data_IF_521962601048
#
_entry.id   IF_521962601048
#
_cell.length_a   1.000
_cell.length_b   1.000
_cell.length_c   1.000
_cell.angle_alpha   90.00
_cell.angle_beta   90.00
_cell.angle_gamma   90.00
#
_symmetry.space_group_name_H-M   'P 1'
#
loop_
_entity.id
_entity.type
_entity.pdbx_description
1 polymer ?
#
# COMPACT_ATOMS: atom_id res chain seq x y z
N UNK A 1 57.79 5.44 -1.07
CA UNK A 1 57.54 4.36 0.09
C UNK A 1 56.17 4.27 -0.66
N UNK A 2 55.51 3.22 -1.36
CA UNK A 2 54.06 3.04 -1.68
C UNK A 2 53.25 2.61 -0.28
N UNK A 3 52.26 3.19 -0.44
CA UNK A 3 50.98 2.18 0.39
C UNK A 3 50.40 2.20 -0.70
N UNK A 4 50.17 0.87 -0.98
CA UNK A 4 48.89 0.23 -1.98
C UNK A 4 48.15 0.67 -1.25
N UNK A 5 46.93 1.49 -2.44
CA UNK A 5 45.23 0.74 -2.68
C UNK A 5 45.06 -0.55 -1.97
N UNK A 6 44.46 -0.33 -0.97
CA UNK A 6 43.31 -1.31 -0.43
C UNK A 6 42.10 -1.30 -0.90
N UNK A 7 41.72 -1.21 -2.36
CA UNK A 7 40.09 -1.13 -3.29
C UNK A 7 40.07 -2.71 -3.07
N UNK A 8 39.69 -3.71 -1.94
CA UNK A 8 39.10 -4.72 -1.55
C UNK A 8 37.91 -4.89 -1.57
N UNK A 9 37.34 -4.51 -2.98
CA UNK A 9 36.41 -4.81 -3.43
C UNK A 9 35.22 -6.34 -2.77
N UNK A 10 34.19 -5.85 -1.30
CA UNK A 10 34.03 -7.30 -1.26
C UNK A 10 32.82 -7.37 -2.42
N UNK A 11 33.08 -8.66 -2.88
CA UNK A 11 32.21 -9.20 -3.72
C UNK A 11 31.35 -9.82 -3.37
N UNK A 12 29.87 -9.17 -3.26
CA UNK A 12 28.67 -9.33 -3.30
C UNK A 12 28.29 -10.43 -3.37
N UNK A 13 28.36 -11.73 -2.01
CA UNK A 13 28.26 -13.03 -2.22
C UNK A 13 26.74 -13.44 -2.59
N UNK A 14 26.28 -13.61 -4.25
CA UNK A 14 24.82 -13.77 -4.38
C UNK A 14 24.13 -14.65 -3.85
N UNK A 15 23.24 -13.76 -2.96
CA UNK A 15 22.14 -14.92 -2.49
C UNK A 15 21.80 -16.29 -3.34
N UNK A 16 21.76 -17.08 -2.25
CA UNK A 16 21.41 -18.70 -3.24
C UNK A 16 19.75 -18.57 -3.26
N UNK A 17 19.24 -19.10 -4.19
CA UNK A 17 18.08 -18.93 -4.76
C UNK A 17 16.40 -19.03 -4.20
N UNK A 18 16.78 -19.96 -3.04
CA UNK A 18 15.87 -20.31 -1.76
C UNK A 18 16.02 -19.20 -0.67
N UNK A 19 16.75 -18.74 -0.37
CA UNK A 19 16.99 -17.78 0.09
C UNK A 19 16.19 -15.89 0.16
N UNK A 20 15.85 -15.73 -1.40
CA UNK A 20 15.25 -14.80 -2.23
C UNK A 20 13.50 -14.68 -1.49
N UNK A 21 13.26 -13.70 -1.22
CA UNK A 21 11.58 -13.19 -0.25
C UNK A 21 10.50 -13.98 -1.23
N UNK A 22 10.72 -13.33 -2.35
CA UNK A 22 9.67 -13.93 -3.44
C UNK A 22 9.42 -15.41 -3.90
N UNK A 23 11.00 -15.98 -4.01
CA UNK A 23 10.48 -17.22 -3.59
C UNK A 23 9.93 -18.14 -2.55
N UNK A 24 10.49 -17.49 -1.20
CA UNK A 24 9.95 -18.07 -0.04
C UNK A 24 8.68 -17.53 0.40
N UNK A 25 8.00 -16.59 -0.49
CA UNK A 25 6.62 -16.10 -0.24
C UNK A 25 5.88 -16.90 -1.62
N UNK A 26 6.22 -17.32 -2.76
CA UNK A 26 5.45 -18.71 -3.57
C UNK A 26 5.63 -19.75 -2.67
N UNK A 27 6.68 -20.50 -2.47
CA UNK A 27 6.65 -21.16 -1.74
C UNK A 27 5.57 -21.34 -0.88
N UNK A 28 5.59 -20.29 0.46
CA UNK A 28 4.57 -20.19 1.18
C UNK A 28 2.80 -20.27 0.59
N UNK A 29 2.73 -19.81 -0.45
CA UNK A 29 1.48 -19.48 -0.90
C UNK A 29 0.77 -21.13 -1.20
N UNK A 30 1.70 -21.64 -1.77
CA UNK A 30 1.64 -22.72 -2.53
C UNK A 30 1.22 -24.22 -1.04
N UNK A 31 2.25 -23.88 -0.21
CA UNK A 31 1.93 -24.64 0.57
C UNK A 31 0.58 -24.55 1.21
N UNK A 32 0.44 -23.19 1.77
CA UNK A 32 -1.04 -22.74 1.95
C UNK A 32 -2.61 -22.83 1.15
N UNK A 33 -2.22 -23.15 -0.18
CA UNK A 33 -3.10 -23.60 -1.20
C UNK A 33 -3.83 -24.95 -0.96
N UNK A 34 -2.26 -25.78 -0.36
CA UNK A 34 -2.23 -27.29 -0.58
C UNK A 34 -2.84 -27.70 0.85
N UNK A 35 -2.80 -27.30 2.24
CA UNK A 35 -3.06 -27.34 2.83
C UNK A 35 -4.56 -26.92 3.19
N UNK A 36 -4.59 -25.75 2.76
CA UNK A 36 -6.24 -25.45 2.70
C UNK A 36 -7.52 -26.08 1.69
N UNK A 37 -6.81 -26.93 1.11
CA UNK A 37 -7.57 -28.00 -0.20
C UNK A 37 -7.42 -29.54 0.73
N UNK A 38 -5.90 -29.97 1.21
CA UNK A 38 -6.41 -31.09 1.59
C UNK A 38 -6.69 -31.43 2.65
N UNK A 39 -6.83 -30.51 3.90
CA UNK A 39 -6.84 -30.23 5.07
C UNK A 39 -7.55 -29.00 5.78
N UNK A 40 -8.88 -28.61 5.12
CA UNK A 40 -9.99 -27.32 5.58
C UNK A 40 -9.88 -26.82 6.32
N UNK A 41 -10.28 -27.88 8.00
CA UNK A 41 -10.37 -27.35 9.15
C UNK A 41 -8.93 -26.90 9.43
N UNK A 42 -8.19 -27.07 9.24
CA UNK A 42 -6.28 -27.13 9.59
C UNK A 42 -6.38 -25.45 8.92
N UNK A 43 -6.21 -25.48 7.76
CA UNK A 43 -6.50 -24.02 6.49
C UNK A 43 -7.18 -22.63 7.57
N UNK A 44 -8.19 -23.25 8.01
CA UNK A 44 -9.30 -22.15 8.36
C UNK A 44 -8.59 -21.80 10.28
N UNK A 45 -7.98 -22.78 10.80
CA UNK A 45 -7.69 -23.04 12.25
C UNK A 45 -5.85 -21.75 12.10
N UNK A 46 -5.43 -21.54 10.61
CA UNK A 46 -4.80 -21.11 10.46
C UNK A 46 -4.85 -19.48 10.07
N UNK A 47 -5.84 -19.31 9.54
CA UNK A 47 -6.83 -17.73 9.81
C UNK A 47 -6.13 -16.31 10.95
N UNK A 48 -5.83 -16.63 11.79
CA UNK A 48 -5.40 -15.56 13.11
C UNK A 48 -4.08 -15.34 12.56
N UNK A 49 -3.10 -16.01 11.80
CA UNK A 49 -1.60 -16.16 11.71
C UNK A 49 -2.06 -14.69 10.14
N UNK A 50 -2.81 -15.09 9.52
CA UNK A 50 -2.76 -14.31 8.06
C UNK A 50 -3.28 -12.68 8.44
N UNK A 51 -4.52 -12.95 9.86
CA UNK A 51 -5.34 -11.54 10.08
C UNK A 51 -4.16 -10.93 10.91
N UNK A 52 -3.66 -11.13 11.67
CA UNK A 52 -2.09 -10.75 12.35
C UNK A 52 -1.04 -10.18 11.85
N UNK A 53 -0.86 -10.67 10.07
CA UNK A 53 -0.15 -10.25 9.58
C UNK A 53 -0.70 -9.08 9.11
N UNK A 54 -1.90 -9.28 8.19
CA UNK A 54 -2.42 -8.24 7.69
C UNK A 54 -2.25 -6.82 8.79
N UNK A 55 -2.85 -7.05 9.98
CA UNK A 55 -2.75 -5.91 11.03
C UNK A 55 -1.53 -5.29 11.26
N UNK A 56 -0.13 -6.16 11.06
CA UNK A 56 0.92 -5.75 10.96
C UNK A 56 1.05 -4.75 9.94
N UNK A 57 1.03 -5.20 8.94
CA UNK A 57 1.11 -4.31 7.74
C UNK A 57 0.10 -3.42 7.20
N UNK A 58 -0.69 -3.00 8.09
CA UNK A 58 -2.04 -1.92 8.04
C UNK A 58 -0.96 -0.73 8.86
N UNK A 59 -0.70 -1.28 10.57
CA UNK A 59 -0.18 -0.62 11.00
C UNK A 59 0.97 0.70 10.65
N UNK A 60 1.88 -0.24 10.00
CA UNK A 60 2.76 0.80 9.12
C UNK A 60 3.07 1.54 8.30
N UNK A 61 1.51 1.06 7.63
CA UNK A 61 0.96 1.92 5.95
C UNK A 61 1.08 3.50 6.32
N UNK A 62 0.53 3.69 8.01
CA UNK A 62 0.19 5.33 7.80
C UNK A 62 1.38 6.18 7.89
N UNK A 63 1.92 5.54 9.17
CA UNK A 63 3.66 6.30 9.00
C UNK A 63 4.51 6.12 8.07
N UNK A 64 4.61 4.92 7.44
CA UNK A 64 5.72 5.14 6.08
C UNK A 64 4.81 6.07 4.87
N UNK A 65 3.34 5.85 4.64
CA UNK A 65 3.07 6.85 3.10
C UNK A 65 3.30 8.37 3.92
N UNK A 66 2.97 8.51 5.61
CA UNK A 66 3.39 10.35 5.96
C UNK A 66 4.89 10.46 5.62
N UNK A 67 6.03 10.16 6.21
CA UNK A 67 6.98 10.36 6.13
C UNK A 67 7.77 10.32 4.61
N UNK A 68 7.48 9.21 3.20
CA UNK A 68 7.89 9.09 2.38
C UNK A 68 7.19 10.41 1.78
N UNK A 69 6.28 11.11 1.55
CA UNK A 69 5.21 11.79 0.91
C UNK A 69 5.53 13.55 1.28
N UNK A 70 5.67 13.19 2.51
CA UNK A 70 5.79 14.54 3.14
C UNK A 70 7.59 15.23 2.61
N UNK A 71 8.53 13.94 3.12
CA UNK A 71 9.85 14.23 2.91
C UNK A 71 9.81 14.23 1.22
N UNK A 72 9.41 13.62 0.48
CA UNK A 72 9.53 13.30 -1.00
C UNK A 72 8.89 14.37 -1.42
N UNK A 73 8.06 15.56 -1.20
CA UNK A 73 7.33 16.31 -1.75
C UNK A 73 8.66 17.92 -0.82
N UNK A 74 8.66 18.02 0.36
CA UNK A 74 9.53 18.95 1.08
C UNK A 74 10.83 19.00 0.29
N UNK A 75 11.40 17.90 0.11
CA UNK A 75 12.85 17.57 -0.53
C UNK A 75 12.54 18.16 -2.37
N UNK A 76 11.39 18.65 -2.78
CA UNK A 76 11.90 18.76 -3.98
C UNK A 76 12.00 20.25 -4.35
N UNK A 77 13.21 20.83 -4.60
CA UNK A 77 13.27 22.13 -4.99
C UNK A 77 12.43 23.22 -5.41
N UNK A 78 11.63 22.43 -6.20
CA UNK A 78 10.77 23.27 -6.99
C UNK A 78 8.90 22.81 -7.51
N UNK A 79 8.37 23.37 -6.81
CA UNK A 79 6.44 23.25 -6.39
C UNK A 79 5.98 22.85 -7.83
N UNK A 80 6.25 23.21 -9.25
CA UNK A 80 6.03 23.23 -10.64
C UNK A 80 6.06 21.85 -10.67
N UNK A 81 7.69 21.39 -10.23
CA UNK A 81 7.85 20.01 -10.90
C UNK A 81 6.98 19.23 -9.69
N UNK A 82 6.93 19.01 -8.28
CA UNK A 82 5.81 18.31 -8.11
C UNK A 82 4.25 18.13 -8.60
N UNK A 83 3.44 19.01 -8.97
CA UNK A 83 2.40 19.39 -9.70
C UNK A 83 2.47 18.44 -11.04
N UNK A 84 4.06 18.47 -11.73
CA UNK A 84 4.09 18.03 -13.06
C UNK A 84 3.95 16.07 -12.76
N UNK A 85 4.81 15.91 -11.80
CA UNK A 85 4.76 14.57 -11.13
C UNK A 85 3.30 14.10 -10.66
N UNK A 86 2.85 14.53 -10.27
CA UNK A 86 1.26 14.36 -9.50
C UNK A 86 0.17 14.40 -11.05
N UNK A 87 0.49 15.36 -11.86
CA UNK A 87 -0.40 15.22 -12.88
C UNK A 87 0.08 13.84 -14.30
N UNK A 88 1.15 13.73 -14.24
CA UNK A 88 1.72 12.38 -14.98
C UNK A 88 1.59 10.80 -14.51
N UNK A 89 1.66 11.15 -13.28
CA UNK A 89 1.61 9.97 -12.22
C UNK A 89 -0.27 9.80 -11.90
N UNK A 90 -1.34 10.62 -12.20
CA UNK A 90 -2.42 10.48 -12.50
C UNK A 90 -2.91 10.41 -13.69
N UNK A 91 -1.94 10.26 -14.71
CA UNK A 91 -2.43 10.11 -15.79
C UNK A 91 -1.72 8.66 -16.04
N UNK A 92 -0.81 8.34 -15.86
CA UNK A 92 -0.65 6.64 -15.59
C UNK A 92 -1.49 5.89 -14.85
N UNK A 93 -1.74 6.23 -13.59
CA UNK A 93 -2.63 5.97 -12.87
C UNK A 93 -4.04 5.40 -13.72
N UNK A 94 -5.11 6.36 -14.47
CA UNK A 94 -6.17 6.34 -14.63
C UNK A 94 -5.71 5.49 -16.48
N UNK A 95 -4.47 5.92 -17.03
CA UNK A 95 -4.60 4.90 -18.33
C UNK A 95 -4.53 3.47 -17.90
N UNK A 96 -3.74 3.19 -17.14
CA UNK A 96 -3.42 1.44 -16.74
C UNK A 96 -4.42 1.29 -16.21
N UNK A 97 -5.07 2.03 -15.00
CA UNK A 97 -6.27 1.37 -14.01
C UNK A 97 -7.62 1.41 -15.13
N UNK A 98 -7.98 1.61 -16.09
CA UNK A 98 -8.85 1.66 -17.04
C UNK A 98 -8.70 0.93 -18.12
N UNK A 99 -6.59 0.27 -18.57
CA UNK A 99 -6.86 -0.67 -19.27
C UNK A 99 -6.66 -1.94 -18.13
N UNK A 100 -6.50 -2.32 -17.11
CA UNK A 100 -6.53 -3.34 -16.62
C UNK A 100 -8.45 -3.77 -16.62
N UNK A 101 -8.86 -2.44 -16.12
CA UNK A 101 -10.91 -2.85 -15.98
C UNK A 101 -10.92 -3.68 -17.54
N UNK A 102 -10.82 -3.17 -18.44
CA UNK A 102 -11.47 -3.09 -19.83
C UNK A 102 -10.53 -5.06 -19.91
N UNK A 103 -9.29 -5.46 -19.67
CA UNK A 103 -8.70 -6.80 -19.66
C UNK A 103 -9.55 -7.18 -18.84
N UNK A 104 -9.93 -7.16 -17.57
CA UNK A 104 -10.75 -7.98 -16.72
C UNK A 104 -12.38 -8.24 -16.70
N UNK A 105 -12.59 -7.39 -17.43
CA UNK A 105 -13.87 -6.77 -17.80
C UNK A 105 -14.47 -8.35 -19.00
N UNK A 106 -13.46 -8.33 -20.42
CA UNK A 106 -12.88 -9.11 -21.23
C UNK A 106 -12.71 -10.44 -20.87
N UNK A 107 -12.24 -10.50 -19.87
CA UNK A 107 -11.31 -12.16 -19.33
C UNK A 107 -13.14 -12.76 -18.23
N UNK A 108 -13.72 -11.83 -17.80
CA UNK A 108 -14.63 -12.23 -17.03
C UNK A 108 -15.72 -12.39 -17.61
N UNK A 109 -16.23 -11.90 -19.22
CA UNK A 109 -17.10 -12.21 -19.84
C UNK A 109 -16.75 -13.35 -21.17
N UNK A 110 -15.76 -13.31 -21.40
CA UNK A 110 -15.44 -14.70 -22.00
C UNK A 110 -15.20 -16.03 -20.93
N UNK A 111 -14.54 -16.20 -19.85
CA UNK A 111 -14.02 -17.03 -19.16
C UNK A 111 -15.57 -17.40 -18.56
N UNK A 112 -16.03 -16.62 -17.81
CA UNK A 112 -17.27 -16.64 -17.56
C UNK A 112 -17.69 -17.36 -15.92
N UNK A 113 -16.29 -16.44 -15.22
CA UNK A 113 -16.37 -17.93 -14.09
C UNK A 113 -17.50 -17.02 -13.39
N UNK A 114 -18.21 -18.52 -13.04
CA UNK A 114 -19.46 -18.45 -12.49
C UNK A 114 -20.96 -18.93 -13.23
N UNK A 115 -20.44 -19.45 -14.27
CA UNK A 115 -21.27 -20.20 -15.32
C UNK A 115 -21.26 -21.58 -14.36
N UNK A 116 -22.46 -22.28 -14.62
CA UNK A 116 -22.59 -23.58 -13.91
C UNK A 116 -22.77 -23.62 -12.57
N UNK A 117 -22.46 -22.41 -11.80
CA UNK A 117 -23.30 -22.54 -10.70
C UNK A 117 -24.94 -22.50 -10.48
N UNK A 118 -25.25 -23.82 -9.85
CA UNK A 118 -26.85 -23.34 -10.01
C UNK A 118 -27.24 -23.01 -8.49
N UNK A 119 -26.68 -21.48 -8.74
CA UNK A 119 -27.12 -20.43 -7.66
C UNK A 119 -28.62 -19.58 -8.24
N UNK A 120 -29.60 -20.30 -7.62
CA UNK A 120 -30.55 -19.75 -7.58
C UNK A 120 -31.32 -17.88 -6.88
N UNK A 121 -30.97 -16.84 -7.81
CA UNK A 121 -30.94 -15.20 -7.09
C UNK A 121 -32.08 -15.53 -5.92
N UNK A 122 -33.42 -15.77 -6.47
CA UNK A 122 -34.52 -15.80 -5.81
C UNK A 122 -34.39 -16.52 -4.31
N UNK A 123 -32.96 -17.22 -4.08
CA UNK A 123 -33.11 -17.89 -2.97
C UNK A 123 -31.94 -17.47 -1.81
N UNK A 124 -31.34 -16.79 -2.68
CA UNK A 124 -30.06 -15.64 -1.92
C UNK A 124 -30.62 -14.44 -1.14
N UNK A 125 -30.48 -14.18 0.17
CA UNK A 125 -30.96 -13.10 1.17
C UNK A 125 -30.35 -12.18 0.54
N UNK A 126 -31.17 -11.57 -0.04
CA UNK A 126 -31.12 -9.55 -0.44
C UNK A 126 -30.78 -8.68 0.59
N UNK A 127 -31.24 -8.59 1.58
CA UNK A 127 -30.90 -8.01 3.01
C UNK A 127 -29.61 -8.01 3.13
N UNK A 128 -28.57 -8.72 2.94
CA UNK A 128 -27.00 -8.28 3.03
C UNK A 128 -26.89 -7.64 1.64
N UNK A 129 -27.42 -7.85 0.60
CA UNK A 129 -27.19 -7.05 -1.04
C UNK A 129 -27.59 -5.06 -0.81
N UNK A 130 -28.69 -5.10 -0.10
CA UNK A 130 -29.11 -3.86 -0.09
C UNK A 130 -28.47 -3.29 0.40
N UNK A 131 -27.68 -3.97 1.81
CA UNK A 131 -26.88 -2.89 2.44
C UNK A 131 -25.67 -2.43 1.86
N UNK A 132 -25.16 -3.14 0.38
CA UNK A 132 -23.76 -3.04 0.00
C UNK A 132 -24.76 -1.41 -1.27
N UNK A 133 -26.12 -2.11 -1.71
CA UNK A 133 -26.52 -1.12 -2.73
C UNK A 133 -26.86 0.40 -1.93
N UNK A 134 -27.28 0.55 -0.68
CA UNK A 134 -27.24 1.92 -0.36
C UNK A 134 -25.92 2.62 -0.25
N UNK A 135 -24.93 1.45 0.41
CA UNK A 135 -23.82 2.20 0.67
C UNK A 135 -23.05 2.60 -0.95
N UNK A 136 -23.24 1.74 -2.28
CA UNK A 136 -22.85 2.40 -3.33
C UNK A 136 -23.76 3.74 -3.94
N UNK A 137 -24.68 4.05 -3.27
CA UNK A 137 -26.02 5.10 -3.80
C UNK A 137 -25.56 6.47 -2.62
N UNK A 138 -25.12 6.08 -1.52
CA UNK A 138 -24.08 7.40 -0.53
C UNK A 138 -23.22 7.58 -0.85
N UNK A 139 -22.49 6.41 -1.94
CA UNK A 139 -20.86 7.20 -2.48
C UNK A 139 -20.94 8.53 -3.79
N UNK A 140 -21.29 9.56 -3.15
CA UNK A 140 -21.65 10.79 -3.87
C UNK A 140 -20.15 10.99 -4.64
N UNK A 141 -19.43 11.93 -5.32
CA UNK A 141 -18.30 12.38 -5.83
C UNK A 141 -18.08 13.23 -4.45
N UNK A 142 -19.22 14.32 -4.19
CA UNK A 142 -19.08 15.17 -3.07
C UNK A 142 -18.67 14.47 -1.56
N UNK A 143 -19.54 13.51 -1.48
CA UNK A 143 -19.27 12.34 0.05
C UNK A 143 -17.60 12.08 0.03
N UNK A 144 -16.97 11.31 -1.18
CA UNK A 144 -15.65 11.08 -0.88
C UNK A 144 -14.94 12.11 -0.93
N UNK A 145 -14.90 13.41 -1.39
CA UNK A 145 -14.31 14.58 -1.49
C UNK A 145 -13.78 15.12 -0.54
N UNK A 146 -15.23 15.23 0.54
CA UNK A 146 -15.25 15.11 1.77
C UNK A 146 -14.71 14.93 2.92
N UNK A 147 -14.49 12.99 2.68
CA UNK A 147 -13.99 12.26 3.25
C UNK A 147 -12.44 12.05 2.95
N UNK A 148 -11.67 12.68 2.41
CA UNK A 148 -10.59 12.98 2.29
C UNK A 148 -10.25 13.67 3.40
N UNK A 149 -11.05 15.10 3.79
CA UNK A 149 -10.47 16.02 4.15
C UNK A 149 -10.66 15.39 5.89
N UNK A 150 -9.45 15.03 7.01
CA UNK A 150 -9.86 14.49 7.98
C UNK A 150 -10.58 16.01 8.79
N UNK A 151 -11.28 15.14 10.05
CA UNK A 151 -11.65 16.27 10.86
C UNK A 151 -10.73 16.37 11.91
N UNK A 152 -9.80 16.03 11.89
CA UNK A 152 -8.59 16.12 13.49
C UNK A 152 -7.18 14.92 12.67
N UNK A 153 -6.20 15.67 12.42
CA UNK A 153 -4.91 15.16 12.19
C UNK A 153 -4.36 13.54 12.59
N UNK A 154 -4.81 13.90 13.84
CA UNK A 154 -4.32 12.67 15.23
C UNK A 154 -5.18 11.57 14.17
N UNK A 155 -6.57 11.82 14.10
CA UNK A 155 -7.67 11.01 13.80
C UNK A 155 -7.42 10.35 12.75
N UNK A 156 -6.74 10.71 11.61
CA UNK A 156 -6.38 9.83 10.29
C UNK A 156 -5.22 8.81 10.56
N UNK A 157 -4.27 9.39 11.59
CA UNK A 157 -3.33 8.05 11.91
C UNK A 157 -3.99 6.74 12.89
N UNK A 158 -4.66 7.56 13.76
CA UNK A 158 -5.45 6.68 14.52
C UNK A 158 -6.57 5.81 13.71
N UNK A 159 -7.45 6.24 13.13
CA UNK A 159 -8.44 5.02 12.51
C UNK A 159 -7.85 4.43 11.37
N UNK A 160 -6.52 4.92 10.93
CA UNK A 160 -5.74 4.43 9.80
C UNK A 160 -6.47 5.08 8.21
N UNK A 161 -7.01 5.81 8.07
CA UNK A 161 -7.44 6.15 7.00
C UNK A 161 -6.43 6.40 6.37
N UNK A 162 -5.93 5.87 5.19
CA UNK A 162 -5.23 6.03 4.22
C UNK A 162 -5.01 6.89 3.61
N UNK A 163 -6.26 7.61 3.16
CA UNK A 163 -7.05 9.13 2.06
C UNK A 163 -6.28 10.55 2.81
N UNK A 164 -6.67 10.65 4.26
CA UNK A 164 -6.73 11.29 4.90
C UNK A 164 -6.02 11.65 5.14
N UNK A 165 -4.62 10.50 5.98
CA UNK A 165 -2.68 10.66 5.96
C UNK A 165 -2.06 11.28 4.87
N UNK A 166 -2.90 10.70 3.66
CA UNK A 166 -2.14 11.38 2.65
C UNK A 166 -2.42 12.37 2.17
N UNK A 167 -3.54 13.65 2.46
CA UNK A 167 -3.61 14.45 2.25
C UNK A 167 -3.16 15.47 3.08
N UNK A 168 -2.63 14.90 4.18
CA UNK A 168 -2.28 15.82 5.21
C UNK A 168 -0.74 15.77 4.63
N UNK A 169 -0.17 14.93 4.34
CA UNK A 169 1.21 14.28 4.00
C UNK A 169 1.35 15.71 2.88
N UNK A 170 0.65 15.63 1.93
CA UNK A 170 0.78 16.50 0.74
C UNK A 170 0.88 18.19 0.92
N UNK A 171 -0.05 18.23 1.92
CA UNK A 171 -0.10 19.50 2.71
C UNK A 171 0.40 19.93 3.36
N UNK A 172 1.31 19.30 3.83
CA UNK A 172 2.58 19.28 5.28
C UNK A 172 3.41 19.44 4.51
N UNK A 173 3.86 18.46 3.54
CA UNK A 173 4.99 18.35 2.61
C UNK A 173 5.32 19.85 2.00
N UNK A 174 4.29 20.17 1.25
CA UNK A 174 4.00 21.57 0.49
C UNK A 174 4.61 22.84 1.39
N UNK A 175 3.73 22.84 2.69
CA UNK A 175 3.86 23.96 3.62
C UNK A 175 5.49 23.95 4.14
N UNK A 176 6.48 22.44 4.38
CA UNK A 176 7.79 22.47 4.91
C UNK A 176 8.60 22.82 3.66
N UNK A 177 8.09 23.02 2.08
CA UNK A 177 8.90 23.73 1.01
C UNK A 177 8.61 24.87 1.07
N UNK A 178 7.34 25.28 1.34
CA UNK A 178 7.14 27.06 1.13
C UNK A 178 8.08 27.64 2.59
N UNK A 179 8.04 26.95 3.78
CA UNK A 179 8.84 27.71 4.53
C UNK A 179 10.29 27.80 4.54
N UNK A 180 10.86 26.77 3.68
CA UNK A 180 12.54 27.26 3.51
C UNK A 180 13.01 26.61 4.41
N UNK A 181 14.32 27.42 4.63
CA UNK A 181 15.32 27.07 5.69
C UNK A 181 14.87 26.61 6.70
N UNK A 182 13.81 27.62 7.39
CA UNK A 182 12.98 27.71 9.17
C UNK A 182 12.19 25.98 8.75
N UNK A 183 12.19 25.58 7.70
CA UNK A 183 11.16 24.24 7.95
C UNK A 183 12.35 23.03 8.31
N UNK A 184 13.82 23.13 7.30
CA UNK A 184 14.87 22.12 7.49
C UNK A 184 14.90 21.25 9.05
N UNK A 185 14.97 22.10 10.40
CA UNK A 185 15.46 20.92 11.08
C UNK A 185 14.25 19.88 11.12
N UNK A 186 12.46 20.57 10.79
CA UNK A 186 11.68 19.34 10.78
C UNK A 186 11.98 18.30 9.90
N UNK A 187 12.42 19.05 8.40
CA UNK A 187 12.33 17.82 7.44
C UNK A 187 13.39 17.07 7.33
N UNK A 188 14.83 17.41 8.29
CA UNK A 188 15.99 16.56 8.50
C UNK A 188 15.06 15.59 10.16
N UNK A 189 15.03 15.70 10.74
CA UNK A 189 14.25 14.99 11.72
C UNK A 189 13.36 14.21 10.85
N UNK A 190 12.22 13.82 9.73
CA UNK A 190 11.03 13.55 9.56
C UNK A 190 12.35 12.00 8.20
N UNK A 191 13.30 12.80 7.96
CA UNK A 191 14.15 11.76 7.25
C UNK A 191 14.70 10.84 7.78
N UNK A 192 15.70 12.11 9.33
CA UNK A 192 16.07 10.90 9.88
C UNK A 192 15.09 9.42 10.40
N UNK A 193 13.74 9.52 10.52
CA UNK A 193 12.95 9.07 11.19
C UNK A 193 12.22 8.12 10.17
N UNK A 194 12.17 7.96 8.90
CA UNK A 194 12.30 7.31 7.69
C UNK A 194 12.95 5.96 8.26
N UNK A 195 14.35 6.02 8.61
CA UNK A 195 15.46 4.83 8.33
C UNK A 195 14.46 3.50 9.07
N UNK A 196 14.59 4.19 10.82
CA UNK A 196 14.07 3.12 11.86
C UNK A 196 12.63 2.75 11.47
N UNK A 197 12.00 3.53 10.98
CA UNK A 197 10.42 3.35 10.28
C UNK A 197 10.32 1.92 9.10
N UNK A 198 11.70 2.28 8.28
CA UNK A 198 12.01 1.57 7.16
C UNK A 198 12.77 0.09 7.55
N UNK A 199 13.21 0.29 8.75
CA UNK A 199 14.17 -1.01 9.40
C UNK A 199 12.95 -2.01 10.17
N UNK A 200 12.01 -1.30 10.46
CA UNK A 200 10.69 -1.84 10.93
C UNK A 200 9.77 -2.64 10.19
N UNK A 201 9.94 -1.89 8.91
CA UNK A 201 9.10 -2.77 7.74
C UNK A 201 10.24 -4.04 7.45
N UNK A 202 11.83 -3.83 6.93
CA UNK A 202 12.19 -4.82 6.86
C UNK A 202 12.00 -6.35 7.93
N UNK A 203 11.80 -6.03 9.13
CA UNK A 203 11.78 -7.13 10.32
C UNK A 203 10.74 -7.27 10.12
N UNK A 204 9.55 -6.97 10.01
CA UNK A 204 7.93 -7.30 9.76
C UNK A 204 7.74 -8.26 8.57
N UNK A 205 9.06 -7.86 7.13
CA UNK A 205 8.74 -8.50 6.12
C UNK A 205 9.98 -9.69 6.33
N UNK A 206 10.61 -10.05 7.01
CA UNK A 206 11.44 -11.20 7.26
C UNK A 206 11.05 -11.98 8.34
N UNK A 207 10.01 -11.57 9.14
CA UNK A 207 9.67 -12.03 10.92
C UNK A 207 8.48 -12.81 9.97
#
# INVERSE_FOLDING_TARGET
MHIADQSGALAAQRKPFYAQLYVQVLVAITVGILLGHFYPSVGESMKPLGDAFIKLVKMIIAPVIFLTVTTGIAGMSDLQKVGRVAGKAMLYFLTFSTLALIIGLVVANVVQPGAGFNIDPATLDASTVNTYAAKAHDQSVTGFLMNIIPSTIVGAFADGDILQVLFFSVLFGIALALVGDKGMPVLNFLQALTTPIFKLVSVLMKA
#
